data_IF_498480003796
#
_entry.id   IF_498480003796
#
_cell.length_a   1.000
_cell.length_b   1.000
_cell.length_c   1.000
_cell.angle_alpha   90.00
_cell.angle_beta   90.00
_cell.angle_gamma   90.00
#
_symmetry.space_group_name_H-M   'P 1'
#
loop_
_entity.id
_entity.type
_entity.pdbx_description
1 polymer ?
#
# COMPACT_ATOMS: atom_id res chain seq x y z
N UNK A 1 -10.43 -11.17 2.92
CA UNK A 1 -9.69 -10.02 4.39
C UNK A 1 -8.96 -9.34 3.78
N UNK A 2 -8.53 -8.76 2.67
CA UNK A 2 -7.95 -7.73 2.04
C UNK A 2 -8.92 -6.53 2.08
N UNK A 3 -10.28 -7.13 1.72
CA UNK A 3 -11.24 -6.45 1.68
C UNK A 3 -11.79 -5.40 3.10
N UNK A 4 -11.39 -6.12 4.42
CA UNK A 4 -11.54 -5.66 5.47
C UNK A 4 -10.49 -4.04 5.71
N UNK A 5 -9.19 -4.23 4.58
CA UNK A 5 -8.74 -3.10 4.86
C UNK A 5 -8.85 -2.24 3.55
N UNK A 6 -9.88 -2.86 2.66
CA UNK A 6 -10.82 -2.02 1.78
C UNK A 6 -9.78 -2.25 0.44
N UNK A 7 -9.05 -3.10 0.65
CA UNK A 7 -8.60 -3.47 -0.77
C UNK A 7 -8.68 -4.62 -1.92
N UNK A 8 -9.85 -3.88 -2.41
CA UNK A 8 -10.29 -5.11 -3.81
C UNK A 8 -9.35 -4.94 -5.35
N UNK A 9 -8.78 -5.61 -6.02
CA UNK A 9 -8.27 -5.56 -7.26
C UNK A 9 -9.57 -5.93 -7.90
N UNK A 10 -9.36 -5.31 -9.21
CA UNK A 10 -9.96 -6.15 -10.83
C UNK A 10 -8.97 -6.25 -11.64
N UNK A 11 -9.31 -6.84 -12.64
CA UNK A 11 -8.29 -7.22 -13.77
C UNK A 11 -8.59 -6.04 -14.95
N UNK A 12 -7.49 -5.25 -15.01
CA UNK A 12 -7.15 -3.75 -15.54
C UNK A 12 -7.57 -4.26 -17.37
N UNK A 13 -7.42 -5.47 -17.61
CA UNK A 13 -7.61 -5.61 -19.41
C UNK A 13 -7.35 -7.25 -19.41
N UNK A 14 -7.59 -7.64 -20.35
CA UNK A 14 -7.03 -9.25 -20.34
C UNK A 14 -5.89 -9.70 -20.40
N UNK A 15 -5.47 -11.06 -19.88
CA UNK A 15 -4.23 -11.40 -19.71
C UNK A 15 -3.12 -11.48 -20.94
N UNK A 16 -2.58 -10.66 -21.18
CA UNK A 16 -1.32 -10.35 -21.65
C UNK A 16 -0.50 -11.92 -22.27
N UNK A 17 -0.90 -12.64 -23.32
CA UNK A 17 0.09 -13.69 -23.62
C UNK A 17 1.25 -13.68 -24.16
N UNK A 18 2.14 -14.28 -23.95
CA UNK A 18 3.56 -13.56 -24.46
C UNK A 18 4.45 -14.50 -24.83
N UNK A 19 4.32 -14.77 -25.72
CA UNK A 19 5.78 -16.12 -26.37
C UNK A 19 6.98 -15.60 -27.20
N UNK A 20 7.61 -15.66 -26.31
CA UNK A 20 8.96 -15.83 -26.41
C UNK A 20 10.25 -16.93 -25.65
N UNK A 21 10.78 -17.71 -26.36
CA UNK A 21 11.25 -18.75 -25.88
C UNK A 21 12.65 -17.92 -25.01
N UNK A 22 13.12 -16.89 -24.51
CA UNK A 22 13.92 -16.62 -23.77
C UNK A 22 13.55 -15.90 -23.04
N UNK A 23 12.38 -15.59 -22.61
CA UNK A 23 11.88 -15.96 -21.53
C UNK A 23 11.62 -17.51 -20.45
N UNK A 24 11.58 -18.21 -21.33
CA UNK A 24 11.69 -19.45 -20.60
C UNK A 24 12.92 -20.19 -20.09
N UNK A 25 14.16 -19.22 -20.20
CA UNK A 25 15.27 -19.52 -19.51
C UNK A 25 15.56 -19.25 -17.90
N UNK A 26 14.50 -18.27 -17.54
CA UNK A 26 14.09 -18.13 -15.77
C UNK A 26 14.50 -16.80 -15.57
N UNK A 27 13.24 -16.24 -14.68
CA UNK A 27 14.17 -14.72 -14.27
C UNK A 27 14.21 -14.58 -12.99
N UNK A 28 15.46 -13.62 -13.12
CA UNK A 28 16.25 -13.35 -11.98
C UNK A 28 16.09 -12.08 -11.49
N UNK A 29 15.57 -11.47 -10.37
CA UNK A 29 15.38 -10.36 -9.67
C UNK A 29 16.42 -9.53 -10.16
N UNK A 30 16.61 -8.42 -10.85
CA UNK A 30 17.55 -7.00 -10.96
C UNK A 30 18.17 -7.76 -12.27
N UNK A 31 17.75 -8.62 -12.64
CA UNK A 31 18.38 -8.76 -14.33
C UNK A 31 18.10 -8.51 -15.46
N UNK A 32 18.40 -8.29 -16.36
CA UNK A 32 18.25 -7.44 -17.64
C UNK A 32 16.83 -8.03 -18.05
N UNK A 33 16.43 -9.16 -18.41
CA UNK A 33 15.23 -10.40 -18.51
C UNK A 33 14.46 -9.72 -17.97
N UNK A 34 14.27 -9.51 -16.19
CA UNK A 34 13.25 -8.63 -15.82
C UNK A 34 12.86 -7.32 -16.66
N UNK A 35 13.92 -6.39 -16.37
CA UNK A 35 13.97 -5.12 -17.01
C UNK A 35 13.15 -5.31 -18.73
N UNK A 36 13.65 -6.18 -19.68
CA UNK A 36 13.48 -6.42 -21.30
C UNK A 36 11.66 -6.68 -20.86
N UNK A 37 10.96 -7.61 -20.21
CA UNK A 37 9.86 -8.33 -19.96
C UNK A 37 9.02 -6.61 -19.45
N UNK A 38 9.25 -6.24 -18.53
CA UNK A 38 8.72 -4.93 -17.91
C UNK A 38 8.56 -4.08 -18.92
N UNK A 39 9.78 -3.74 -19.31
CA UNK A 39 9.94 -2.45 -20.27
C UNK A 39 8.52 -2.70 -21.45
N UNK A 40 8.77 -4.16 -22.08
CA UNK A 40 7.90 -4.04 -23.29
C UNK A 40 6.98 -4.29 -22.82
N UNK A 41 6.06 -5.10 -22.12
CA UNK A 41 5.04 -5.43 -21.15
C UNK A 41 3.90 -4.89 -20.30
N UNK A 42 4.80 -4.61 -19.45
CA UNK A 42 3.83 -3.49 -18.42
C UNK A 42 3.28 -2.12 -18.74
N UNK A 43 1.90 -2.35 -18.26
CA UNK A 43 1.19 -0.62 -18.16
C UNK A 43 1.38 -0.15 -17.05
N UNK A 44 1.22 1.40 -17.46
CA UNK A 44 1.08 2.05 -16.19
C UNK A 44 -0.47 2.26 -16.19
N UNK A 45 -0.10 2.47 -14.08
CA UNK A 45 -1.28 2.85 -13.83
C UNK A 45 -2.34 1.73 -13.26
N UNK A 46 -1.58 0.40 -13.52
CA UNK A 46 -1.87 -1.12 -12.54
C UNK A 46 -0.60 -1.50 -12.27
N UNK A 47 -0.80 -2.92 -11.25
CA UNK A 47 -0.03 -3.56 -10.64
C UNK A 47 0.00 -4.81 -11.65
N UNK A 48 1.09 -4.87 -12.24
CA UNK A 48 1.33 -5.72 -13.55
C UNK A 48 2.00 -7.33 -12.78
N UNK A 49 1.53 -8.22 -12.80
CA UNK A 49 1.68 -9.41 -12.63
C UNK A 49 2.23 -10.62 -13.79
N UNK A 50 3.10 -10.91 -13.49
CA UNK A 50 3.85 -11.36 -14.75
C UNK A 50 4.14 -12.97 -13.99
N UNK A 51 3.40 -13.66 -14.80
CA UNK A 51 3.39 -15.86 -14.26
C UNK A 51 4.82 -15.54 -15.55
N UNK A 52 5.55 -16.58 -15.12
CA UNK A 52 6.61 -17.12 -15.91
C UNK A 52 6.73 -18.47 -15.16
N UNK A 53 7.60 -19.35 -15.82
CA UNK A 53 7.77 -20.68 -15.79
C UNK A 53 8.70 -21.14 -14.73
N UNK A 54 9.56 -19.99 -14.91
CA UNK A 54 10.82 -20.01 -14.15
C UNK A 54 11.20 -18.77 -13.42
N UNK A 55 11.93 -19.07 -11.89
CA UNK A 55 12.05 -17.90 -11.33
C UNK A 55 13.40 -18.57 -10.67
N UNK A 56 14.71 -17.18 -10.77
CA UNK A 56 16.27 -18.04 -10.37
C UNK A 56 16.28 -16.91 -9.13
N UNK A 57 16.50 -18.24 -8.12
CA UNK A 57 17.43 -17.18 -6.79
C UNK A 57 19.03 -16.59 -7.31
N UNK A 58 19.78 -15.67 -6.57
CA UNK A 58 20.93 -15.26 -6.30
C UNK A 58 22.02 -16.06 -6.88
N UNK A 59 22.11 -17.69 -6.26
CA UNK A 59 22.69 -18.47 -6.76
C UNK A 59 22.61 -19.49 -8.15
N UNK A 60 21.14 -19.06 -8.98
CA UNK A 60 21.26 -19.35 -10.43
C UNK A 60 20.11 -20.56 -10.01
N UNK A 61 19.15 -21.14 -8.86
CA UNK A 61 18.26 -22.33 -8.58
C UNK A 61 17.16 -21.82 -9.04
N UNK A 62 15.94 -22.56 -9.89
CA UNK A 62 15.19 -22.56 -9.25
C UNK A 62 14.54 -22.85 -8.23
N UNK A 63 13.99 -22.08 -6.94
CA UNK A 63 13.51 -22.65 -5.99
C UNK A 63 12.78 -21.63 -5.34
N UNK A 64 12.31 -20.20 -6.02
CA UNK A 64 11.33 -18.84 -5.41
C UNK A 64 10.48 -19.13 -6.42
N UNK A 65 9.23 -19.17 -5.49
CA UNK A 65 7.92 -19.10 -6.06
C UNK A 65 7.35 -17.45 -6.17
N UNK A 66 8.31 -16.67 -5.94
CA UNK A 66 7.68 -15.21 -6.61
C UNK A 66 8.72 -14.34 -5.40
N UNK A 67 9.05 -12.66 -6.22
CA UNK A 67 9.12 -11.70 -6.10
C UNK A 67 8.45 -10.78 -6.08
N UNK A 68 8.51 -9.51 -5.13
CA UNK A 68 7.63 -8.12 -5.68
C UNK A 68 8.50 -7.03 -5.47
N UNK A 69 8.03 -6.10 -6.31
CA UNK A 69 8.76 -4.76 -5.77
C UNK A 69 8.70 -3.99 -4.61
N UNK A 70 9.16 -4.04 -3.72
CA UNK A 70 8.93 -2.41 -2.72
C UNK A 70 8.82 -1.61 -2.95
N UNK A 71 7.65 -0.36 -2.37
CA UNK A 71 7.25 0.90 -2.83
C UNK A 71 8.82 1.65 -2.93
N UNK A 72 9.88 1.27 -2.05
CA UNK A 72 10.71 2.36 -2.23
C UNK A 72 12.10 1.32 -3.23
N UNK A 73 11.71 0.63 -4.00
CA UNK A 73 12.56 0.42 -5.03
C UNK A 73 11.71 0.59 -6.50
N UNK A 74 10.70 1.37 -6.33
CA UNK A 74 10.13 1.72 -7.31
C UNK A 74 9.41 0.48 -8.52
N UNK A 75 8.52 1.10 -9.38
CA UNK A 75 7.79 -0.07 -10.69
C UNK A 75 6.87 -0.80 -9.68
N UNK A 76 5.80 -1.00 -10.87
CA UNK A 76 4.19 -1.47 -10.34
C UNK A 76 4.30 -3.02 -10.58
N UNK A 77 5.04 -3.77 -10.32
CA UNK A 77 5.01 -5.40 -10.53
C UNK A 77 5.25 -6.29 -9.63
N UNK A 78 4.83 -7.84 -9.87
CA UNK A 78 6.03 -8.69 -8.99
C UNK A 78 5.83 -9.62 -10.21
N UNK A 79 6.53 -10.52 -10.06
CA UNK A 79 6.87 -11.81 -11.11
C UNK A 79 6.51 -13.56 -9.92
N UNK A 80 5.49 -14.64 -10.47
CA UNK A 80 5.03 -15.27 -9.82
C UNK A 80 5.44 -16.67 -10.37
N UNK A 81 6.28 -17.82 -10.20
CA UNK A 81 6.45 -18.95 -10.68
C UNK A 81 4.94 -19.56 -10.66
N UNK A 82 4.82 -20.23 -12.14
CA UNK A 82 3.79 -20.86 -12.68
C UNK A 82 3.16 -21.90 -11.80
N UNK A 83 4.30 -22.30 -11.12
CA UNK A 83 3.88 -23.81 -10.01
C UNK A 83 3.52 -23.55 -8.87
N UNK A 84 3.39 -22.34 -8.26
CA UNK A 84 2.87 -21.47 -7.10
C UNK A 84 1.61 -20.45 -7.44
N UNK A 85 1.49 -20.28 -8.45
CA UNK A 85 0.29 -19.28 -9.00
C UNK A 85 -0.79 -19.77 -8.36
N UNK A 86 -1.13 -20.94 -7.75
CA UNK A 86 -2.40 -21.33 -7.88
C UNK A 86 -2.48 -22.14 -6.26
N UNK A 87 -1.71 -21.80 -5.50
CA UNK A 87 -0.91 -22.40 -3.85
C UNK A 87 -2.19 -21.42 -3.13
N UNK A 88 -2.64 -21.01 -3.49
CA UNK A 88 -3.63 -19.99 -2.51
C UNK A 88 -2.95 -18.45 -1.45
N UNK A 89 -1.41 -18.88 -1.67
CA UNK A 89 -1.21 -17.72 -0.88
C UNK A 89 -0.10 -17.11 -1.05
N UNK A 90 0.63 -17.61 -2.09
CA UNK A 90 2.05 -16.67 -2.97
C UNK A 90 1.70 -15.66 -3.56
N UNK A 91 0.48 -15.82 -4.50
CA UNK A 91 0.23 -14.37 -4.34
C UNK A 91 -0.36 -13.49 -3.79
N UNK A 92 -0.91 -13.02 -2.93
CA UNK A 92 -1.38 -12.92 -1.73
C UNK A 92 -0.15 -11.96 -0.89
N UNK A 93 0.73 -12.96 -0.42
CA UNK A 93 2.29 -13.07 -0.31
C UNK A 93 2.88 -11.85 -0.88
N UNK A 94 2.98 -11.95 -2.12
CA UNK A 94 3.75 -10.86 -3.14
C UNK A 94 3.19 -9.50 -3.09
N UNK A 95 1.79 -9.66 -3.24
CA UNK A 95 1.43 -8.07 -2.83
C UNK A 95 1.61 -7.60 -1.56
N UNK A 96 1.56 -8.35 -0.42
CA UNK A 96 2.09 -7.84 0.71
C UNK A 96 3.61 -7.34 0.34
N UNK A 97 4.32 -7.68 -0.15
CA UNK A 97 5.80 -7.16 -0.20
C UNK A 97 5.57 -6.25 -1.04
N UNK A 98 4.52 -6.13 -2.27
CA UNK A 98 4.10 -4.84 -3.01
C UNK A 98 3.86 -3.57 -2.35
N UNK A 99 3.04 -3.88 -0.85
CA UNK A 99 2.51 -3.04 -0.17
C UNK A 99 3.50 -2.72 1.22
N UNK A 100 4.57 -3.25 0.56
CA UNK A 100 5.99 -2.46 1.88
C UNK A 100 5.85 -3.63 3.34
N UNK A 101 5.05 -4.58 3.29
CA UNK A 101 5.34 -6.12 4.28
C UNK A 101 6.50 -6.37 4.21
N UNK A 102 7.23 -6.91 5.60
CA UNK A 102 8.75 -7.80 5.54
C UNK A 102 7.44 -8.86 5.70
N UNK A 103 9.09 -10.07 5.69
CA UNK A 103 8.61 -11.30 6.54
C UNK A 103 8.68 -11.26 7.73
N UNK A 104 8.04 -11.98 8.49
CA UNK A 104 7.44 -11.86 10.07
C UNK A 104 8.98 -12.16 10.42
N UNK A 105 9.84 -13.23 9.82
CA UNK A 105 11.45 -13.23 10.62
C UNK A 105 12.66 -12.24 10.00
N UNK A 106 12.22 -11.32 9.77
CA UNK A 106 12.88 -10.37 9.44
C UNK A 106 14.23 -10.04 9.70
N UNK A 107 15.33 -10.81 10.01
CA UNK A 107 16.43 -10.84 10.91
C UNK A 107 17.33 -11.91 10.29
N UNK A 108 18.73 -11.14 9.45
CA UNK A 108 19.67 -12.43 8.78
C UNK A 108 20.43 -13.08 9.84
N UNK A 109 20.35 -12.85 10.94
CA UNK A 109 21.14 -13.61 11.87
C UNK A 109 19.92 -13.56 13.45
N UNK A 110 20.46 -14.65 14.01
CA UNK A 110 19.62 -14.60 15.50
C UNK A 110 20.29 -13.45 16.54
N UNK A 111 21.45 -12.61 16.26
CA UNK A 111 21.27 -11.55 16.76
C UNK A 111 20.51 -10.35 16.79
N UNK A 112 19.72 -10.14 15.89
CA UNK A 112 18.90 -9.40 15.21
C UNK A 112 17.35 -9.96 15.00
N UNK A 113 17.39 -10.84 15.44
CA UNK A 113 16.32 -11.57 15.76
C UNK A 113 15.28 -10.86 16.08
N UNK A 114 14.05 -10.80 16.11
CA UNK A 114 12.92 -10.39 17.19
C UNK A 114 12.90 -11.29 18.56
N UNK A 115 12.27 -10.87 19.23
CA UNK A 115 12.43 -11.45 20.71
C UNK A 115 10.90 -11.38 21.03
N UNK A 116 11.15 -12.69 22.07
CA UNK A 116 9.36 -13.60 22.01
C UNK A 116 8.60 -11.94 22.85
N UNK A 117 8.97 -11.03 24.05
CA UNK A 117 8.53 -10.42 24.63
C UNK A 117 7.88 -9.46 24.34
N UNK A 118 6.84 -9.22 24.65
CA UNK A 118 6.10 -8.09 24.54
C UNK A 118 5.73 -6.80 25.03
N UNK A 119 6.43 -6.68 26.83
CA UNK A 119 6.53 -6.11 27.30
C UNK A 119 7.25 -4.82 27.82
N UNK A 120 7.00 -3.67 26.74
CA UNK A 120 7.91 -2.52 26.89
C UNK A 120 8.86 -2.44 27.64
N UNK A 121 8.61 -2.78 29.27
CA UNK A 121 9.58 -2.35 30.17
C UNK A 121 10.29 -3.45 30.47
N UNK A 122 10.79 -4.47 29.30
CA UNK A 122 11.74 -5.64 29.27
C UNK A 122 12.93 -5.22 28.51
N UNK A 123 13.64 -4.98 29.27
CA UNK A 123 15.26 -4.67 28.10
C UNK A 123 15.19 -5.70 26.56
N UNK A 124 14.56 -6.94 26.88
CA UNK A 124 14.32 -7.61 25.49
C UNK A 124 13.46 -6.92 24.44
N UNK A 125 12.74 -5.68 24.86
CA UNK A 125 11.32 -5.47 23.80
C UNK A 125 12.14 -5.03 22.17
N UNK A 126 11.79 -5.42 21.62
CA UNK A 126 12.67 -5.17 20.61
C UNK A 126 11.43 -5.42 18.84
N UNK A 127 10.10 -5.58 19.24
CA UNK A 127 9.54 -6.05 17.92
C UNK A 127 8.88 -4.78 17.33
N UNK A 128 9.14 -3.31 17.81
CA UNK A 128 9.72 -2.10 16.98
C UNK A 128 10.74 -2.21 15.76
N UNK A 129 11.40 -2.52 16.13
CA UNK A 129 12.79 -2.36 15.43
C UNK A 129 13.27 -4.00 15.06
N UNK A 130 12.59 -4.46 15.21
CA UNK A 130 13.59 -6.21 14.49
C UNK A 130 12.07 -6.98 14.35
N UNK A 131 12.45 -8.41 13.50
CA UNK A 131 11.80 -9.06 12.62
C UNK A 131 10.66 -8.09 11.50
N UNK A 132 9.29 -8.28 11.44
CA UNK A 132 9.16 -7.68 10.45
C UNK A 132 8.24 -5.98 11.02
N UNK A 133 9.00 -5.42 12.42
CA UNK A 133 9.04 -3.72 12.68
C UNK A 133 7.36 -3.68 12.84
N UNK A 134 6.41 -4.58 13.57
CA UNK A 134 5.20 -5.24 13.55
C UNK A 134 4.89 -5.63 15.16
N UNK A 135 4.44 -5.26 16.40
CA UNK A 135 4.27 -5.80 17.63
C UNK A 135 3.08 -6.72 17.88
N UNK A 136 2.41 -6.73 16.61
CA UNK A 136 0.96 -7.46 16.26
C UNK A 136 0.81 -8.36 15.61
N UNK A 137 2.32 -9.55 15.04
CA UNK A 137 2.67 -10.35 14.61
C UNK A 137 3.56 -10.85 15.46
N UNK A 138 3.42 -12.28 15.65
CA UNK A 138 4.00 -12.66 16.51
C UNK A 138 5.67 -13.10 16.06
N UNK A 139 6.99 -13.15 17.16
CA UNK A 139 8.40 -12.85 17.06
C UNK A 139 8.63 -14.50 15.70
N UNK A 140 9.12 -14.64 15.20
CA UNK A 140 9.11 -15.48 14.23
C UNK A 140 10.84 -15.73 14.19
N UNK A 141 11.12 -17.10 14.32
CA UNK A 141 12.37 -17.51 14.59
C UNK A 141 12.87 -18.12 13.26
N UNK A 142 12.22 -17.75 12.03
CA UNK A 142 12.50 -18.18 11.07
C UNK A 142 11.71 -19.13 10.50
N UNK A 143 10.13 -19.25 10.29
CA UNK A 143 9.24 -20.42 9.94
C UNK A 143 10.04 -20.76 8.56
N UNK A 144 9.52 -22.27 7.76
CA UNK A 144 10.11 -22.77 7.11
C UNK A 144 8.99 -23.65 6.63
N UNK A 145 9.70 -24.67 5.32
CA UNK A 145 9.21 -26.10 5.31
C UNK A 145 9.70 -26.63 6.07
N UNK A 146 11.02 -26.25 6.74
CA UNK A 146 12.14 -27.66 7.49
C UNK A 146 11.52 -27.22 9.12
N UNK A 147 10.48 -26.50 9.18
CA UNK A 147 9.92 -26.50 11.04
C UNK A 147 8.51 -26.26 10.66
N UNK A 148 8.07 -26.33 9.97
CA UNK A 148 6.53 -26.49 10.29
C UNK A 148 6.03 -27.53 9.47
N UNK A 149 5.08 -28.54 10.47
CA UNK A 149 4.68 -29.72 10.26
C UNK A 149 3.56 -28.73 8.64
N UNK A 150 2.70 -30.59 8.44
CA UNK A 150 1.46 -30.26 7.50
C UNK A 150 0.44 -29.96 7.85
N UNK A 151 -0.10 -30.49 9.26
CA UNK A 151 -0.74 -29.26 10.21
C UNK A 151 -0.83 -27.91 10.50
N UNK A 152 0.36 -27.52 9.66
CA UNK A 152 0.55 -25.86 9.97
C UNK A 152 1.03 -25.65 11.72
N UNK A 153 1.73 -26.92 12.63
CA UNK A 153 2.42 -26.67 13.92
C UNK A 153 3.93 -25.57 13.60
N UNK A 154 4.52 -25.57 14.27
CA UNK A 154 5.50 -25.52 14.53
C UNK A 154 6.46 -26.23 15.33
N UNK A 155 7.24 -26.72 14.98
CA UNK A 155 8.20 -27.94 15.58
C UNK A 155 9.81 -27.78 15.81
N UNK A 156 9.86 -26.60 16.30
CA UNK A 156 10.94 -25.76 16.20
C UNK A 156 11.23 -26.00 17.41
N UNK A 157 12.58 -25.80 17.79
CA UNK A 157 12.82 -25.54 19.34
C UNK A 157 13.43 -24.37 20.17
N UNK A 158 13.68 -23.71 19.08
CA UNK A 158 14.68 -22.20 19.02
C UNK A 158 13.80 -21.51 20.32
N UNK A 159 14.68 -21.20 21.33
CA UNK A 159 14.53 -19.98 22.49
C UNK A 159 14.64 -18.76 22.56
N UNK A 160 14.07 -17.66 23.04
CA UNK A 160 14.69 -16.71 22.89
C UNK A 160 15.77 -16.50 24.25
N UNK A 161 16.40 -16.73 23.63
CA UNK A 161 18.08 -16.09 24.64
C UNK A 161 18.46 -15.18 25.00
N UNK A 162 17.63 -13.56 25.02
CA UNK A 162 18.05 -12.13 25.03
C UNK A 162 18.11 -12.66 26.85
N UNK A 163 17.46 -12.28 27.31
CA UNK A 163 17.83 -12.44 29.05
C UNK A 163 17.89 -13.84 29.54
N UNK A 164 19.49 -14.38 29.31
CA UNK A 164 20.11 -15.70 29.68
C UNK A 164 20.75 -15.63 31.47
N UNK A 165 20.05 -14.74 32.03
CA UNK A 165 20.50 -14.93 33.18
C UNK A 165 19.60 -15.62 34.43
N UNK A 166 18.51 -15.96 33.74
CA UNK A 166 17.75 -17.20 34.77
C UNK A 166 16.86 -18.25 33.91
N UNK A 167 16.93 -19.79 33.77
CA UNK A 167 16.21 -20.26 33.21
C UNK A 167 14.86 -19.57 32.98
N UNK A 168 14.51 -19.41 33.83
CA UNK A 168 12.37 -19.05 33.84
C UNK A 168 12.64 -17.23 33.18
N UNK A 169 13.53 -16.73 32.37
CA UNK A 169 13.26 -15.73 31.43
C UNK A 169 13.63 -16.28 30.08
N UNK A 170 13.79 -17.64 29.57
CA UNK A 170 13.64 -18.06 28.34
C UNK A 170 12.70 -18.64 27.83
N UNK A 171 12.30 -17.46 26.87
CA UNK A 171 11.06 -17.78 26.28
C UNK A 171 10.97 -18.50 25.37
N UNK A 172 9.94 -19.74 25.09
CA UNK A 172 9.54 -20.50 23.59
C UNK A 172 9.20 -19.52 22.56
N UNK A 173 9.53 -19.65 21.23
CA UNK A 173 9.11 -18.73 20.26
C UNK A 173 7.60 -19.55 19.60
N UNK A 174 6.76 -18.69 19.71
CA UNK A 174 5.50 -19.52 19.36
C UNK A 174 4.87 -18.72 18.22
N UNK A 175 5.66 -18.65 16.78
CA UNK A 175 5.41 -18.00 15.38
C UNK A 175 4.17 -18.69 14.97
N UNK A 176 3.44 -17.32 14.40
CA UNK A 176 2.25 -17.88 13.34
C UNK A 176 2.58 -18.18 12.38
N UNK A 177 2.40 -19.59 12.19
CA UNK A 177 2.84 -20.19 10.46
C UNK A 177 1.34 -20.07 9.71
N UNK A 178 0.06 -19.51 9.91
CA UNK A 178 -1.14 -18.93 9.76
C UNK A 178 -0.68 -17.41 9.10
N UNK A 179 0.55 -16.64 8.84
CA UNK A 179 0.49 -15.30 8.56
C UNK A 179 1.12 -15.32 7.19
N UNK A 180 0.20 -14.33 6.34
CA UNK A 180 0.63 -14.59 5.04
C UNK A 180 1.93 -14.23 4.73
N UNK A 181 2.38 -13.28 5.57
CA UNK A 181 4.24 -12.82 5.28
C UNK A 181 5.29 -13.42 6.10
N UNK A 182 4.43 -15.00 6.10
CA UNK A 182 5.69 -16.08 7.02
C UNK A 182 6.18 -16.84 5.88
N UNK A 183 7.37 -17.65 6.03
CA UNK A 183 7.88 -18.28 5.14
C UNK A 183 7.76 -19.89 5.59
N UNK A 184 6.62 -19.85 6.57
CA UNK A 184 5.63 -21.44 6.33
C UNK A 184 5.10 -22.02 5.05
N UNK A 185 4.70 -23.06 4.93
CA UNK A 185 4.28 -24.16 4.04
C UNK A 185 2.86 -23.06 2.86
N UNK A 186 2.75 -22.82 1.96
CA UNK A 186 1.73 -22.13 1.33
C UNK A 186 0.89 -22.63 1.76
N UNK A 187 0.31 -23.89 2.42
CA UNK A 187 -1.01 -24.46 2.38
C UNK A 187 -1.60 -23.85 4.20
N UNK A 188 -0.72 -23.31 4.51
CA UNK A 188 -0.51 -22.90 5.79
C UNK A 188 -0.57 -21.33 6.18
N UNK A 189 -0.25 -20.44 5.21
CA UNK A 189 -0.32 -19.46 5.27
C UNK A 189 -1.96 -18.61 4.79
N UNK A 190 -2.63 -17.90 5.38
CA UNK A 190 -4.50 -17.48 5.54
C UNK A 190 -4.41 -15.84 5.81
N UNK A 191 -3.87 -15.44 6.77
CA UNK A 191 -4.06 -13.85 7.17
C UNK A 191 -2.79 -13.29 7.37
N UNK A 192 -3.52 -11.70 7.77
CA UNK A 192 -2.72 -10.77 8.23
C UNK A 192 -3.11 -10.22 9.10
N UNK A 193 -1.73 -9.76 9.91
CA UNK A 193 -2.15 -8.50 11.25
C UNK A 193 -3.21 -7.52 10.57
N UNK A 194 -3.64 -6.73 11.95
CA UNK A 194 -4.42 -5.62 11.75
C UNK A 194 -2.76 -4.60 11.56
N UNK A 195 -1.88 -4.36 12.32
CA UNK A 195 -0.74 -3.69 11.82
C UNK A 195 -0.43 -3.80 10.41
N UNK A 196 -0.55 -5.19 10.04
CA UNK A 196 0.20 -5.20 8.30
C UNK A 196 -1.21 -4.84 7.89
N UNK A 197 -2.21 -4.94 7.65
CA UNK A 197 -3.30 -4.26 6.93
C UNK A 197 -3.12 -2.48 7.09
N UNK A 198 -2.60 -1.96 7.98
CA UNK A 198 -2.50 -0.64 8.27
C UNK A 198 -1.29 -0.23 7.81
N UNK A 199 -0.24 -1.05 7.81
CA UNK A 199 1.11 -0.92 6.88
C UNK A 199 0.59 -0.64 5.64
N UNK A 200 -0.16 -1.93 4.68
CA UNK A 200 -0.06 -1.75 3.95
C UNK A 200 -1.24 -0.34 3.05
N UNK A 201 -2.11 0.01 3.93
CA UNK A 201 -2.72 1.32 3.58
C UNK A 201 -2.25 2.73 4.15
N UNK A 202 -0.80 2.35 4.37
CA UNK A 202 -0.09 3.56 4.83
C UNK A 202 0.68 3.73 3.44
N UNK A 203 1.67 2.44 2.87
CA UNK A 203 2.17 2.28 1.51
C UNK A 203 1.29 2.57 0.31
N UNK A 204 0.14 2.10 0.64
CA UNK A 204 -0.96 2.43 -0.67
C UNK A 204 -1.07 3.84 -1.07
N UNK A 205 -1.24 4.87 0.27
CA UNK A 205 -1.29 6.23 0.12
C UNK A 205 -0.22 7.22 0.09
N UNK A 206 1.17 6.85 0.89
CA UNK A 206 2.21 7.45 0.64
C UNK A 206 3.16 7.50 -0.49
N UNK A 207 3.02 5.87 -1.02
CA UNK A 207 3.74 5.56 -2.33
C UNK A 207 3.21 5.11 -3.36
N UNK A 208 2.14 4.27 -3.35
CA UNK A 208 1.43 3.73 -4.39
C UNK A 208 0.42 4.42 -5.32
N UNK A 209 -0.51 5.21 -4.52
CA UNK A 209 -1.14 6.13 -4.92
C UNK A 209 -1.49 6.51 -6.50
N UNK A 210 -0.31 6.92 -6.71
CA UNK A 210 0.28 8.27 -7.46
C UNK A 210 0.39 7.21 -8.59
N UNK A 211 0.76 5.81 -8.43
CA UNK A 211 1.50 4.84 -9.80
C UNK A 211 -0.09 4.20 -9.91
N UNK A 212 -1.10 4.14 -9.43
CA UNK A 212 -2.32 3.29 -10.02
C UNK A 212 -3.03 4.07 -10.49
N UNK A 213 -3.92 4.17 -11.29
CA UNK A 213 -4.78 4.41 -11.70
C UNK A 213 -5.95 3.31 -12.33
N UNK A 214 -7.00 3.36 -11.38
CA UNK A 214 -8.00 2.12 -11.69
C UNK A 214 -8.97 2.60 -12.85
N UNK A 215 -8.95 3.82 -13.00
CA UNK A 215 -10.21 4.58 -13.98
C UNK A 215 -9.57 4.61 -15.01
N UNK A 216 -8.15 4.58 -15.23
CA UNK A 216 -7.61 3.99 -16.62
C UNK A 216 -7.66 2.70 -17.27
N UNK A 217 -7.99 1.74 -16.23
CA UNK A 217 -8.49 0.51 -17.35
C UNK A 217 -9.74 0.31 -17.41
N UNK A 218 -9.39 -0.52 -18.60
CA UNK A 218 -10.62 -0.79 -19.87
C UNK A 218 -11.83 -1.49 -19.22
N UNK A 219 -11.43 -2.34 -17.92
CA UNK A 219 -12.21 -2.94 -17.35
C UNK A 219 -12.62 -2.90 -15.93
N UNK A 220 -12.57 -1.66 -15.69
CA UNK A 220 -12.43 -0.97 -14.18
C UNK A 220 -14.17 -1.06 -13.75
N UNK A 221 -14.42 -1.51 -12.53
CA UNK A 221 -15.74 -1.73 -12.03
C UNK A 221 -16.55 -0.70 -12.44
N UNK A 222 -18.01 -0.64 -12.38
CA UNK A 222 -18.41 0.78 -12.31
C UNK A 222 -18.99 0.74 -10.79
N UNK A 223 -18.53 1.85 -10.21
CA UNK A 223 -19.01 2.41 -9.44
C UNK A 223 -19.90 3.27 -9.21
N UNK A 224 -20.62 2.70 -7.82
CA UNK A 224 -22.02 3.20 -7.24
C UNK A 224 -22.04 5.19 -7.36
N UNK A 225 -20.70 5.22 -6.49
CA UNK A 225 -20.64 7.22 -6.16
C UNK A 225 -18.95 7.38 -6.84
N UNK A 226 -18.79 8.62 -7.31
CA UNK A 226 -17.28 8.31 -7.60
C UNK A 226 -17.24 9.93 -7.23
N UNK A 227 -15.91 10.09 -6.03
CA UNK A 227 -15.57 11.50 -6.10
C UNK A 227 -14.35 11.73 -6.14
N UNK A 228 -13.82 12.92 -7.30
CA UNK A 228 -12.57 13.07 -7.93
C UNK A 228 -12.26 14.28 -7.38
N UNK A 229 -10.81 14.39 -7.44
CA UNK A 229 -9.54 13.40 -7.49
C UNK A 229 -9.44 12.30 -6.83
N UNK A 230 -9.11 11.31 -7.68
CA UNK A 230 -8.83 9.57 -6.95
C UNK A 230 -7.37 9.69 -6.32
N UNK A 231 -6.35 11.17 -6.74
CA UNK A 231 -5.17 11.09 -6.48
C UNK A 231 -4.94 12.34 -5.60
N UNK A 232 -3.79 12.69 -5.47
CA UNK A 232 -3.28 13.91 -4.66
C UNK A 232 -3.23 15.27 -6.17
N UNK A 233 -3.08 14.45 -7.55
CA UNK A 233 -3.22 15.86 -8.68
C UNK A 233 -4.62 15.95 -8.65
N UNK A 234 -5.11 17.32 -8.45
CA UNK A 234 -6.02 17.95 -9.13
C UNK A 234 -6.24 17.78 -10.35
N UNK A 235 -5.14 17.93 -11.52
CA UNK A 235 -5.16 18.18 -12.60
C UNK A 235 -4.90 17.49 -13.58
N UNK A 236 -6.23 17.10 -14.33
CA UNK A 236 -5.97 15.90 -15.46
C UNK A 236 -5.22 16.29 -16.78
N UNK A 237 -4.15 15.43 -17.23
CA UNK A 237 -3.95 16.36 -18.50
C UNK A 237 -3.89 15.34 -19.37
N UNK A 238 -4.73 14.55 -19.24
CA UNK A 238 -4.17 13.13 -20.50
C UNK A 238 -6.31 12.47 -20.82
N UNK A 239 -6.52 12.15 -21.89
CA UNK A 239 -7.65 11.65 -22.30
C UNK A 239 -8.31 10.45 -21.15
N UNK A 240 -9.29 10.78 -20.44
CA UNK A 240 -10.15 10.14 -19.70
C UNK A 240 -11.57 10.26 -19.91
N UNK A 241 -12.09 8.78 -19.15
CA UNK A 241 -13.26 8.65 -19.36
C UNK A 241 -13.59 8.23 -17.69
N UNK A 242 -14.42 8.98 -17.53
CA UNK A 242 -15.10 8.05 -15.62
C UNK A 242 -16.63 8.03 -15.90
N UNK A 243 -16.71 6.56 -15.06
CA UNK A 243 -17.74 6.14 -14.85
C UNK A 243 -18.61 5.98 -13.85
N UNK A 244 -19.84 6.25 -13.60
CA UNK A 244 -20.20 5.97 -12.10
C UNK A 244 -21.89 5.51 -12.25
N UNK A 245 -22.29 4.42 -12.02
CA UNK A 245 -23.79 3.84 -11.61
C UNK A 245 -24.53 5.21 -11.42
N UNK A 246 -24.39 5.65 -10.57
CA UNK A 246 -25.08 6.63 -9.75
C UNK A 246 -24.49 8.13 -9.88
N UNK A 247 -23.45 9.17 -8.83
CA UNK A 247 -23.30 10.14 -9.28
C UNK A 247 -21.79 9.92 -9.45
N UNK A 248 -21.17 11.63 -10.25
CA UNK A 248 -19.73 11.98 -10.36
C UNK A 248 -19.24 13.37 -9.45
N UNK A 249 -18.74 13.54 -8.38
CA UNK A 249 -18.51 14.82 -8.08
C UNK A 249 -17.21 14.74 -8.19
N UNK A 250 -16.60 16.65 -8.64
CA UNK A 250 -15.18 16.53 -9.14
C UNK A 250 -14.93 18.04 -8.62
N UNK A 251 -13.57 18.09 -8.13
CA UNK A 251 -13.10 19.18 -7.66
C UNK A 251 -11.60 19.69 -8.57
N UNK A 252 -11.95 18.82 -9.62
CA UNK A 252 -10.28 18.74 -10.47
C UNK A 252 -10.52 19.86 -11.42
N UNK A 253 -8.94 20.55 -12.50
CA UNK A 253 -8.40 21.21 -13.51
C UNK A 253 -8.27 20.61 -14.50
N UNK A 254 -9.02 21.08 -15.72
CA UNK A 254 -8.65 19.59 -17.27
C UNK A 254 -8.43 20.69 -18.16
N UNK A 255 -7.08 19.87 -18.06
CA UNK A 255 -5.60 20.61 -18.86
C UNK A 255 -5.81 19.62 -20.16
N UNK A 256 -6.60 19.41 -21.46
CA UNK A 256 -6.42 18.38 -21.92
C UNK A 256 -7.35 18.71 -23.06
N UNK A 257 -6.64 18.79 -24.10
CA UNK A 257 -6.86 19.40 -25.40
C UNK A 257 -7.07 18.29 -26.67
N UNK A 258 -7.01 17.52 -26.55
CA UNK A 258 -7.11 16.30 -27.67
C UNK A 258 -8.22 16.14 -27.89
N UNK A 259 -8.99 15.15 -28.36
CA UNK A 259 -10.44 14.51 -28.21
C UNK A 259 -10.72 13.17 -28.32
N UNK A 260 -11.13 12.35 -27.41
CA UNK A 260 -12.33 13.02 -26.57
C UNK A 260 -12.40 13.96 -25.26
N UNK A 261 -11.22 13.80 -25.03
CA UNK A 261 -10.72 14.98 -23.56
C UNK A 261 -11.13 14.34 -22.43
N UNK A 262 -11.69 15.10 -21.57
CA UNK A 262 -12.20 14.36 -20.40
C UNK A 262 -13.94 14.23 -20.52
N UNK A 263 -14.05 12.92 -20.16
CA UNK A 263 -15.83 12.43 -20.21
C UNK A 263 -16.10 11.77 -18.96
N UNK A 264 -17.35 12.74 -18.29
CA UNK A 264 -17.87 11.82 -17.11
C UNK A 264 -18.99 11.80 -17.21
N UNK A 265 -19.65 10.43 -17.26
CA UNK A 265 -20.44 9.28 -17.34
C UNK A 265 -21.25 9.10 -15.77
N UNK A 266 -22.43 9.52 -15.77
CA UNK A 266 -22.75 9.19 -14.09
C UNK A 266 -24.51 8.66 -14.67
N UNK A 267 -24.97 7.62 -13.75
CA UNK A 267 -26.47 7.44 -13.90
C UNK A 267 -27.73 8.25 -13.24
N UNK A 268 -27.29 9.03 -12.53
CA UNK A 268 -28.15 10.22 -11.59
C UNK A 268 -27.52 11.43 -12.39
N UNK A 269 -26.34 12.50 -11.93
CA UNK A 269 -25.73 13.47 -12.08
C UNK A 269 -24.45 13.64 -11.54
N UNK A 270 -24.29 15.01 -12.35
CA UNK A 270 -22.62 14.81 -12.47
C UNK A 270 -22.61 16.70 -11.50
N UNK A 271 -21.40 16.87 -10.70
CA UNK A 271 -21.49 17.65 -9.43
C UNK A 271 -20.14 18.49 -9.71
N UNK A 272 -20.30 19.22 -10.10
CA UNK A 272 -18.84 20.13 -10.27
C UNK A 272 -18.84 20.91 -9.44
N UNK A 273 -18.40 21.11 -8.24
CA UNK A 273 -18.02 21.77 -6.93
C UNK A 273 -16.60 22.61 -7.29
N UNK A 274 -17.27 23.41 -6.37
CA UNK A 274 -15.99 25.20 -6.46
C UNK A 274 -14.59 24.46 -6.05
N UNK A 275 -14.00 24.64 -6.47
CA UNK A 275 -12.26 24.00 -7.39
C UNK A 275 -12.59 23.54 -8.68
N UNK A 276 -13.30 23.02 -9.20
CA UNK A 276 -13.31 22.57 -10.51
C UNK A 276 -13.05 23.59 -11.47
N UNK A 277 -12.23 23.30 -12.50
CA UNK A 277 -11.36 24.36 -13.48
C UNK A 277 -11.37 23.80 -14.76
N UNK A 278 -11.09 24.27 -16.03
CA UNK A 278 -10.73 24.05 -17.33
C UNK A 278 -9.89 25.03 -18.15
N UNK A 279 -9.01 24.89 -18.32
CA UNK A 279 -8.04 25.15 -18.61
C UNK A 279 -8.53 25.64 -20.37
N UNK A 280 -8.16 26.89 -21.09
CA UNK A 280 -8.29 27.24 -22.19
C UNK A 280 -8.06 26.49 -23.49
N UNK A 281 -9.01 25.71 -23.94
CA UNK A 281 -8.94 24.78 -25.18
C UNK A 281 -8.52 23.43 -24.58
N UNK A 282 -8.97 23.12 -23.37
CA UNK A 282 -9.65 21.93 -23.11
C UNK A 282 -11.02 21.50 -23.18
N UNK A 283 -10.75 20.12 -23.74
CA UNK A 283 -12.14 19.36 -24.24
C UNK A 283 -12.37 18.49 -22.68
N UNK A 284 -13.79 19.30 -22.43
CA UNK A 284 -14.32 18.77 -21.35
C UNK A 284 -16.00 17.99 -21.43
N UNK A 285 -16.64 17.01 -21.34
CA UNK A 285 -17.65 16.27 -21.59
C UNK A 285 -18.30 15.94 -20.49
N UNK A 286 -19.74 16.00 -20.39
CA UNK A 286 -20.67 14.79 -19.15
C UNK A 286 -21.75 14.62 -19.89
N UNK A 287 -22.09 12.99 -19.55
CA UNK A 287 -23.70 12.69 -19.81
C UNK A 287 -24.34 12.21 -18.95
N UNK A 288 -25.44 12.29 -18.63
CA UNK A 288 -26.33 11.88 -17.49
C UNK A 288 -26.92 9.55 -18.15
N UNK A 289 -25.16 9.46 -18.50
CA UNK A 289 -25.39 8.10 -19.44
C UNK A 289 -24.23 7.22 -18.68
N UNK A 290 -24.37 6.60 -17.31
CA UNK A 290 -24.02 5.82 -16.26
C UNK A 290 -23.20 4.45 -16.64
N UNK A 291 -22.49 3.60 -16.23
CA UNK A 291 -22.23 2.36 -16.26
C UNK A 291 -23.33 1.41 -15.99
N UNK A 292 -23.98 0.53 -16.43
CA UNK A 292 -24.02 -0.98 -15.97
C UNK A 292 -23.00 -1.74 -15.34
N UNK A 293 -23.22 -2.68 -14.22
CA UNK A 293 -22.52 -3.54 -14.42
C UNK A 293 -22.43 -4.78 -15.18
N UNK A 294 -21.87 -4.26 -16.27
CA UNK A 294 -21.53 -5.41 -17.02
C UNK A 294 -20.08 -6.05 -17.74
N UNK A 295 -19.88 -6.84 -16.00
CA UNK A 295 -18.90 -7.64 -15.79
C UNK A 295 -19.72 -9.11 -16.00
N UNK A 296 -18.97 -9.91 -16.79
CA UNK A 296 -19.88 -10.98 -16.72
C UNK A 296 -19.65 -11.64 -15.42
N UNK A 297 -20.97 -12.59 -15.14
CA UNK A 297 -21.45 -13.26 -14.35
C UNK A 297 -20.41 -13.85 -13.50
N UNK A 298 -19.67 -13.40 -12.70
CA UNK A 298 -18.91 -14.50 -11.71
C UNK A 298 -18.65 -13.31 -10.78
N UNK A 299 -19.11 -13.13 -9.42
CA UNK A 299 -19.04 -12.52 -8.07
C UNK A 299 -18.70 -11.16 -7.82
N UNK A 300 -20.40 -11.29 -8.01
CA UNK A 300 -20.57 -9.61 -6.94
C UNK A 300 -19.42 -10.08 -5.20
N UNK A 301 -19.13 -9.43 -5.11
CA UNK A 301 -18.83 -8.48 -4.02
C UNK A 301 -17.90 -7.62 -3.86
N UNK A 302 -18.57 -6.34 -2.66
CA UNK A 302 -18.99 -4.75 -2.69
C UNK A 302 -17.87 -4.23 -2.61
N UNK A 303 -17.57 -3.35 -2.98
CA UNK A 303 -16.64 -1.93 -2.77
C UNK A 303 -16.59 -1.93 -1.38
N UNK A 304 -15.89 -2.06 -0.48
CA UNK A 304 -15.75 -1.44 1.01
C UNK A 304 -14.42 -1.01 1.06
N UNK A 305 -14.19 0.36 -0.01
CA UNK A 305 -13.43 1.94 0.83
C UNK A 305 -13.60 1.17 1.99
N UNK A 306 -12.06 1.32 2.51
CA UNK A 306 -11.87 1.01 4.28
C UNK A 306 -12.28 2.78 4.89
N UNK A 307 -13.55 2.39 5.45
CA UNK A 307 -14.10 3.64 5.75
C UNK A 307 -13.58 4.67 6.58
N UNK A 308 -12.35 4.67 7.19
CA UNK A 308 -11.12 5.29 7.67
C UNK A 308 -9.90 4.19 7.58
N UNK A 309 -8.82 4.93 7.21
CA UNK A 309 -7.18 5.25 8.08
C UNK A 309 -7.27 7.03 8.59
N UNK A 310 -7.97 6.89 9.63
CA UNK A 310 -8.21 8.32 10.41
C UNK A 310 -6.63 9.00 10.53
N UNK A 311 -6.29 10.42 10.83
CA UNK A 311 -5.38 10.96 11.23
C UNK A 311 -3.97 10.87 10.87
N UNK A 312 -4.41 11.92 9.96
CA UNK A 312 -3.21 12.69 9.39
C UNK A 312 -1.88 11.42 8.24
N UNK A 313 -1.59 12.40 7.05
CA UNK A 313 -1.00 11.92 6.27
C UNK A 313 0.37 13.02 5.93
N UNK A 314 1.30 12.77 5.32
CA UNK A 314 2.49 13.47 5.26
C UNK A 314 3.26 12.65 4.39
N UNK A 315 3.25 13.72 2.93
CA UNK A 315 4.04 13.40 1.88
C UNK A 315 4.96 14.29 0.77
N UNK A 316 5.95 14.17 0.76
CA UNK A 316 6.83 12.97 0.91
C UNK A 316 7.36 12.99 2.29
N UNK A 317 7.70 11.89 2.88
CA UNK A 317 8.17 11.60 3.77
C UNK A 317 9.00 10.75 4.01
N UNK A 318 10.89 10.74 3.75
CA UNK A 318 11.59 12.03 4.44
C UNK A 318 11.56 12.95 3.62
N UNK A 319 11.41 14.21 3.65
CA UNK A 319 10.60 15.48 2.90
C UNK A 319 12.16 16.68 2.75
N UNK A 320 12.60 17.03 1.64
CA UNK A 320 13.69 17.71 1.03
C UNK A 320 13.29 18.97 1.06
N UNK A 321 12.27 19.63 0.53
CA UNK A 321 11.71 21.12 0.84
C UNK A 321 10.03 21.21 0.59
N UNK A 322 9.93 20.57 0.10
CA UNK A 322 8.08 20.67 -0.31
C UNK A 322 7.61 19.42 0.18
N UNK A 323 6.11 19.16 1.25
CA UNK A 323 5.26 18.16 1.16
C UNK A 323 4.12 18.82 1.75
N UNK A 324 3.11 18.18 1.49
CA UNK A 324 1.28 18.44 2.03
C UNK A 324 1.33 17.08 3.02
N UNK A 325 0.30 18.17 3.97
CA UNK A 325 -0.16 17.16 4.78
C UNK A 325 -1.59 16.64 4.91
N UNK A 326 -2.22 15.21 4.75
CA UNK A 326 -3.21 15.39 4.30
C UNK A 326 -4.27 14.78 5.69
N UNK A 327 -5.66 15.05 5.74
CA UNK A 327 -6.41 14.81 7.02
C UNK A 327 -7.86 14.58 6.86
N UNK A 328 -8.73 13.93 6.86
CA UNK A 328 -9.63 13.53 6.86
C UNK A 328 -10.72 13.78 8.21
N UNK A 329 -11.63 14.55 8.23
CA UNK A 329 -12.63 14.94 9.25
C UNK A 329 -13.61 13.79 8.99
N UNK A 330 -14.13 13.12 9.95
CA UNK A 330 -15.23 12.53 9.78
C UNK A 330 -16.68 12.90 10.15
N UNK A 331 -16.64 14.51 10.57
CA UNK A 331 -17.36 15.44 11.00
C UNK A 331 -17.01 16.53 10.84
N UNK A 332 -17.67 17.81 10.35
CA UNK A 332 -17.82 18.87 10.63
C UNK A 332 -16.96 19.64 12.24
N UNK A 333 -16.33 20.21 12.31
CA UNK A 333 -15.62 19.99 13.50
C UNK A 333 -14.01 21.32 13.89
N UNK A 334 -13.23 21.43 14.81
CA UNK A 334 -12.09 22.07 14.93
C UNK A 334 -11.17 21.01 14.80
N UNK A 335 -10.32 21.67 13.61
CA UNK A 335 -8.97 20.71 13.41
C UNK A 335 -7.69 21.80 13.49
N UNK A 336 -6.40 21.74 14.32
CA UNK A 336 -5.56 22.08 14.70
C UNK A 336 -4.23 20.97 13.88
N UNK A 337 -3.60 21.49 13.28
CA UNK A 337 -2.35 20.88 12.29
C UNK A 337 -1.34 21.27 13.10
N UNK A 338 -0.26 21.16 13.54
CA UNK A 338 0.76 21.61 13.85
C UNK A 338 2.13 21.06 13.77
N UNK A 339 3.40 21.39 13.32
CA UNK A 339 4.62 20.94 13.72
C UNK A 339 5.70 20.99 14.60
N UNK A 340 6.05 20.43 15.15
CA UNK A 340 6.66 19.96 16.42
C UNK A 340 8.87 19.82 16.44
N UNK A 341 9.34 20.20 16.93
CA UNK A 341 10.50 19.91 17.17
C UNK A 341 10.68 18.61 17.36
N UNK A 342 11.56 17.68 17.09
CA UNK A 342 11.90 16.38 18.67
C UNK A 342 12.21 16.55 19.94
N UNK A 343 12.08 17.91 20.69
CA UNK A 343 11.72 17.79 21.78
C UNK A 343 10.49 18.74 22.30
N UNK A 344 9.14 18.53 21.55
CA UNK A 344 8.02 19.45 21.49
C UNK A 344 7.88 20.69 21.07
N UNK A 345 8.73 21.47 21.26
CA UNK A 345 8.47 22.41 21.05
C UNK A 345 7.81 22.73 19.32
N UNK A 346 6.83 24.06 19.82
CA UNK A 346 5.97 24.04 18.58
C UNK A 346 6.78 24.69 17.94
N UNK A 347 6.89 24.42 16.24
CA UNK A 347 7.61 24.80 15.47
C UNK A 347 6.55 26.03 14.23
N UNK A 348 5.43 26.03 14.54
CA UNK A 348 4.54 26.39 13.57
C UNK A 348 3.21 25.98 13.51
N UNK A 349 2.25 26.42 13.22
CA UNK A 349 0.66 25.98 13.08
C UNK A 349 0.06 26.05 12.30
N UNK A 350 0.22 25.23 11.18
CA UNK A 350 -0.56 25.23 10.21
C UNK A 350 -1.84 25.46 9.49
N UNK A 351 -2.59 24.78 10.61
CA UNK A 351 -3.62 24.88 10.52
C UNK A 351 -4.70 25.39 12.12
N UNK A 352 -5.31 26.30 12.05
CA UNK A 352 -6.54 26.34 13.39
C UNK A 352 -7.73 26.77 13.60
N UNK A 353 -8.75 25.99 13.06
CA UNK A 353 -10.12 26.61 12.32
C UNK A 353 -10.97 25.79 12.55
N UNK A 354 -12.36 26.03 12.07
CA UNK A 354 -13.49 25.04 11.81
C UNK A 354 -13.14 24.71 10.46
N UNK A 355 -13.33 23.17 10.34
CA UNK A 355 -13.32 22.82 8.93
C UNK A 355 -14.56 21.50 8.59
N UNK A 356 -14.94 21.46 7.68
CA UNK A 356 -16.25 21.21 7.11
C UNK A 356 -15.73 19.27 7.24
N UNK A 357 -16.87 18.47 6.76
CA UNK A 357 -16.38 17.51 7.02
C UNK A 357 -15.95 16.97 5.61
N UNK A 358 -15.05 15.70 5.80
CA UNK A 358 -14.05 15.22 4.36
C UNK A 358 -12.70 15.85 4.46
N UNK A 359 -12.07 15.32 3.14
CA UNK A 359 -10.63 15.57 3.25
C UNK A 359 -10.20 16.48 3.08
N UNK A 360 -9.23 17.23 4.15
CA UNK A 360 -8.13 18.40 3.87
C UNK A 360 -6.88 18.62 3.19
N UNK A 361 -6.48 19.27 3.12
CA UNK A 361 -4.56 19.23 2.36
C UNK A 361 -4.38 20.56 3.17
N UNK A 362 -3.03 20.50 3.12
CA UNK A 362 -2.34 22.09 3.17
C UNK A 362 -0.81 21.35 2.84
N UNK A 363 -0.20 22.36 1.52
CA UNK A 363 0.94 22.24 1.48
C UNK A 363 1.83 23.24 2.03
N UNK A 364 2.82 22.42 2.80
CA UNK A 364 4.27 23.52 3.35
C UNK A 364 5.42 23.65 2.63
N UNK A 365 6.19 24.16 3.26
CA UNK A 365 7.49 24.37 2.28
C UNK A 365 8.48 24.17 3.96
N UNK A 366 9.21 23.20 3.62
CA UNK A 366 10.03 23.07 4.98
C UNK A 366 11.55 23.59 4.75
N UNK A 367 11.58 24.00 3.78
CA UNK A 367 12.86 24.32 3.00
C UNK A 367 13.49 25.17 4.48
N UNK A 368 12.81 25.75 5.10
CA UNK A 368 13.85 26.71 6.23
C UNK A 368 13.68 25.27 7.54
N UNK A 369 13.51 24.60 7.46
CA UNK A 369 13.90 23.67 8.54
C UNK A 369 15.42 22.89 8.09
N UNK A 370 16.29 22.51 9.22
CA UNK A 370 17.56 21.67 9.17
C UNK A 370 16.92 20.58 9.16
N UNK A 371 18.05 19.63 8.26
CA UNK A 371 17.75 18.34 8.41
C UNK A 371 17.57 17.78 9.78
N UNK A 372 17.08 16.69 10.15
CA UNK A 372 16.83 15.88 11.62
C UNK A 372 15.02 15.86 11.73
N UNK A 373 14.88 15.41 12.47
CA UNK A 373 13.52 14.59 13.31
C UNK A 373 12.31 15.51 14.07
N UNK A 374 11.24 15.99 13.50
CA UNK A 374 9.88 17.22 13.26
C UNK A 374 8.98 15.69 13.54
N UNK A 375 7.89 16.36 14.66
CA UNK A 375 6.36 15.70 14.79
C UNK A 375 5.64 16.87 14.24
N UNK A 376 4.75 16.03 13.91
CA UNK A 376 3.28 16.67 13.13
C UNK A 376 2.24 16.16 13.94
N UNK A 377 1.32 16.73 14.34
CA UNK A 377 0.43 16.46 15.26
C UNK A 377 -0.96 17.29 14.83
N UNK A 378 -1.59 16.25 14.72
CA UNK A 378 -3.34 16.67 14.08
C UNK A 378 -4.38 16.73 15.52
N UNK A 379 -4.77 17.88 16.24
CA UNK A 379 -5.74 17.62 17.00
C UNK A 379 -7.11 18.03 16.06
N UNK A 380 -8.16 16.99 16.04
CA UNK A 380 -9.74 17.26 15.49
C UNK A 380 -10.78 16.07 16.51
N UNK A 381 -11.52 16.95 17.15
CA UNK A 381 -13.13 16.31 17.31
C UNK A 381 -12.55 15.23 18.67
N UNK A 382 -11.46 15.67 19.44
CA UNK A 382 -11.22 15.37 20.88
C UNK A 382 -10.24 14.12 20.67
N UNK A 383 -9.21 13.70 19.65
CA UNK A 383 -8.43 12.93 19.13
C UNK A 383 -7.35 13.68 18.72
N UNK A 384 -5.96 13.12 18.88
CA UNK A 384 -5.05 14.06 18.55
C UNK A 384 -4.45 12.46 17.99
N UNK A 385 -3.61 12.69 16.93
CA UNK A 385 -2.67 12.16 15.55
C UNK A 385 -1.04 12.82 16.05
N UNK A 386 -0.55 11.91 15.89
CA UNK A 386 1.15 12.51 15.74
C UNK A 386 1.66 11.66 14.75
N UNK A 387 2.18 12.41 13.92
CA UNK A 387 3.30 11.45 12.99
C UNK A 387 4.29 12.13 13.14
N UNK A 388 5.53 10.84 12.40
CA UNK A 388 6.77 11.52 12.35
C UNK A 388 7.52 12.20 11.21
N UNK A 389 7.60 13.29 10.86
CA UNK A 389 8.72 13.75 9.64
C UNK A 389 9.90 13.88 9.18
N UNK A 390 10.49 13.48 9.02
CA UNK A 390 12.43 13.45 8.49
C UNK A 390 12.21 14.31 7.59
N UNK A 391 13.06 15.10 7.82
CA UNK A 391 13.33 16.54 7.16
C UNK A 391 15.15 16.11 6.78
N UNK A 392 15.36 15.85 5.09
CA UNK A 392 16.67 15.71 4.69
C UNK A 392 17.65 16.64 5.04
N UNK A 393 18.78 17.01 4.86
CA UNK A 393 20.28 17.93 5.38
C UNK A 393 19.88 18.67 3.80
#
# INVERSE_FOLDING_TARGET
>A
KLDTAGFNFFRCEEPNYIDADDYFAGVMQGSLMESDIVGDHARSGAINIFFVPKLIDDNGIDTICGFARFPWQGGNYLFINNDCAADGSTLLHQIGHYFGLYHTHHASSVIDAEHVTRMQTDTCYNCATAGDLLCDTEADPGLSALNVDAMCNYLGLVKDSCNLATPAQILDYTPDASNLMSLAPANCRKNLSAGQLDRMVDFYFDSRMMELDPMGCTNSPCYDDVVLPLGIDTTITAIKTIRASGSITSIETIDVSDSPGVTYKAGGFVSLNPGFETIKGSIFSAYIEGCTNLLPDDEQDFLVIPKEKPGLMIAPNPVASELTFWFKLPKEGRARLQILSATGQLIEVLADGNYQEGLHSISWNAGALRGGLYFVSLQSNGEQTVQKMVKLE
#
